data_IF_559913128947
#
_entry.id   IF_559913128947
#
_cell.length_a   1.000
_cell.length_b   1.000
_cell.length_c   1.000
_cell.angle_alpha   90.00
_cell.angle_beta   90.00
_cell.angle_gamma   90.00
#
_symmetry.space_group_name_H-M   'P 1'
#
loop_
_entity.id
_entity.type
_entity.pdbx_description
1 polymer ?
#
# COMPACT_ATOMS: atom_id res chain seq x y z
N UNK A 1 1.76 13.82 -2.59
CA UNK A 1 1.28 12.25 -1.91
C UNK A 1 0.18 11.51 -3.12
N UNK A 2 0.13 10.29 -2.48
CA UNK A 2 -0.90 9.57 -3.31
C UNK A 2 -2.62 10.11 -2.30
N UNK A 3 -3.55 9.89 -3.24
CA UNK A 3 -4.50 10.36 -3.08
C UNK A 3 -5.28 9.63 -1.93
N UNK A 4 -5.20 8.24 -2.31
CA UNK A 4 -5.28 6.72 -2.01
C UNK A 4 -4.30 6.03 -1.14
N UNK A 5 -3.98 4.69 -0.59
CA UNK A 5 -3.35 4.06 -0.21
C UNK A 5 -4.01 2.71 0.23
N UNK A 6 -3.45 1.66 -0.49
CA UNK A 6 -4.15 0.71 -0.44
C UNK A 6 -3.10 -0.29 0.45
N UNK A 7 -3.49 -1.21 1.85
CA UNK A 7 -2.59 -2.33 2.35
C UNK A 7 -3.41 -2.87 2.15
N UNK A 8 -2.38 -4.45 1.74
CA UNK A 8 -2.58 -5.73 2.27
C UNK A 8 -2.22 -6.10 3.67
N UNK A 9 -3.11 -5.96 4.49
CA UNK A 9 -2.86 -6.45 5.94
C UNK A 9 -2.15 -7.97 6.15
N UNK A 10 -3.05 -9.07 5.36
CA UNK A 10 -2.12 -10.38 5.40
C UNK A 10 -0.73 -9.95 5.46
N UNK A 11 0.04 -9.07 5.13
CA UNK A 11 1.28 -9.46 4.83
C UNK A 11 1.91 -8.86 5.81
N UNK A 12 3.31 -7.59 5.99
CA UNK A 12 3.82 -7.42 6.85
C UNK A 12 3.05 -6.81 8.13
N UNK A 13 1.89 -6.32 8.10
CA UNK A 13 1.00 -5.51 8.93
C UNK A 13 0.94 -7.04 9.75
N UNK A 14 0.21 -8.02 9.24
CA UNK A 14 -0.26 -8.91 10.12
C UNK A 14 0.74 -9.85 10.73
N UNK A 15 1.92 -10.16 9.62
CA UNK A 15 3.14 -10.52 10.01
C UNK A 15 3.17 -12.31 10.40
N UNK A 16 1.45 -12.74 10.04
CA UNK A 16 2.13 -14.78 10.88
C UNK A 16 1.60 -15.36 9.27
N UNK A 17 1.19 -14.72 8.56
CA UNK A 17 0.30 -15.56 7.46
C UNK A 17 -0.83 -16.43 7.96
N UNK A 18 -1.53 -16.15 8.73
CA UNK A 18 -2.43 -16.77 9.61
C UNK A 18 -3.78 -16.13 8.91
N UNK A 19 -3.81 -14.67 8.85
CA UNK A 19 -4.88 -14.34 8.81
C UNK A 19 -5.10 -13.13 7.20
N UNK A 20 -5.98 -13.15 6.36
CA UNK A 20 -6.56 -12.46 5.37
C UNK A 20 -7.24 -10.78 5.49
N UNK A 21 -6.50 -9.88 4.90
CA UNK A 21 -7.43 -8.89 4.97
C UNK A 21 -6.46 -7.57 4.57
N UNK A 22 -7.06 -6.47 4.26
CA UNK A 22 -6.50 -5.51 3.95
C UNK A 22 -7.32 -4.06 4.12
N UNK A 23 -6.76 -3.28 4.40
CA UNK A 23 -7.33 -1.55 4.51
C UNK A 23 -7.15 -0.38 3.34
N UNK A 24 -8.16 0.41 3.32
CA UNK A 24 -7.93 1.76 2.51
C UNK A 24 -7.85 2.97 3.22
N UNK A 25 -7.07 3.75 2.89
CA UNK A 25 -6.33 5.20 3.83
C UNK A 25 -6.36 5.88 3.04
N UNK A 26 -7.61 6.82 3.20
CA UNK A 26 -8.07 7.57 2.75
C UNK A 26 -7.28 9.18 2.89
N UNK A 27 -6.49 10.15 1.98
CA UNK A 27 -5.46 10.86 2.31
C UNK A 27 -6.23 12.40 3.14
N UNK A 28 -7.63 12.29 2.83
CA UNK A 28 -8.58 13.27 2.80
C UNK A 28 -7.91 15.00 2.06
N UNK A 29 -6.88 14.72 1.17
CA UNK A 29 -6.24 16.07 0.48
C UNK A 29 -6.49 15.70 -1.03
N UNK A 30 -7.71 15.09 -1.76
CA UNK A 30 -8.26 14.67 -3.22
C UNK A 30 -8.92 15.51 -3.18
N UNK A 31 -9.39 16.47 -4.50
CA UNK A 31 -10.87 17.33 -4.62
C UNK A 31 -11.51 16.24 -5.59
N UNK A 32 -12.12 15.24 -5.28
CA UNK A 32 -13.13 14.23 -5.81
C UNK A 32 -14.07 14.74 -7.03
N UNK A 33 -13.77 15.97 -6.80
CA UNK A 33 -14.81 16.97 -7.79
C UNK A 33 -14.38 17.65 -8.85
N UNK A 34 -12.97 17.77 -8.67
CA UNK A 34 -12.06 18.61 -9.90
C UNK A 34 -12.78 18.46 -11.33
N UNK A 35 -12.40 16.76 -11.63
CA UNK A 35 -12.92 16.07 -12.72
C UNK A 35 -14.35 15.71 -12.63
N UNK A 36 -15.53 15.96 -12.97
CA UNK A 36 -16.97 14.94 -12.54
C UNK A 36 -16.36 13.69 -14.01
N UNK A 37 -16.32 14.17 -14.85
CA UNK A 37 -16.13 13.46 -16.38
C UNK A 37 -15.79 11.90 -16.16
N UNK A 38 -14.20 12.20 -15.23
CA UNK A 38 -13.03 10.85 -15.04
C UNK A 38 -13.61 10.28 -13.56
N UNK A 39 -14.68 11.20 -12.53
CA UNK A 39 -14.96 10.61 -11.27
C UNK A 39 -16.51 10.93 -11.03
N UNK A 40 -17.48 10.05 -12.19
CA UNK A 40 -18.85 9.98 -11.78
C UNK A 40 -19.35 10.00 -10.55
N UNK A 41 -18.74 8.70 -10.17
CA UNK A 41 -19.37 8.61 -8.71
C UNK A 41 -19.50 9.56 -7.53
N UNK A 42 -18.67 9.91 -7.42
CA UNK A 42 -18.26 11.01 -6.86
C UNK A 42 -19.27 12.73 -6.94
N UNK A 43 -20.07 12.38 -8.33
CA UNK A 43 -20.33 13.99 -9.00
C UNK A 43 -21.56 13.69 -9.09
N UNK A 44 -22.19 12.51 -9.22
CA UNK A 44 -23.48 11.94 -9.79
C UNK A 44 -24.15 11.92 -8.69
N UNK A 45 -25.37 12.26 -8.36
CA UNK A 45 -26.31 12.16 -7.48
C UNK A 45 -26.72 10.07 -7.40
N UNK A 46 -26.34 9.66 -6.19
CA UNK A 46 -26.82 8.47 -5.75
C UNK A 46 -27.89 8.33 -5.15
N UNK A 47 -28.66 7.60 -6.18
CA UNK A 47 -30.19 7.11 -5.74
C UNK A 47 -30.36 6.50 -4.50
N UNK A 48 -29.27 5.48 -4.30
CA UNK A 48 -29.50 4.63 -3.29
C UNK A 48 -29.98 5.63 -1.48
N UNK A 49 -29.11 6.77 -1.75
CA UNK A 49 -28.70 8.36 -0.94
C UNK A 49 -29.53 8.91 -0.74
N UNK A 50 -30.64 8.95 -1.18
CA UNK A 50 -31.78 10.06 -1.24
C UNK A 50 -31.24 10.97 -2.30
N UNK A 51 -30.29 11.11 -3.53
CA UNK A 51 -29.82 11.82 -4.63
C UNK A 51 -28.22 12.15 -3.59
N UNK A 52 -27.64 11.73 -2.65
CA UNK A 52 -26.15 12.20 -2.46
C UNK A 52 -25.53 12.59 -3.39
N UNK A 53 -24.67 13.78 -3.38
CA UNK A 53 -23.53 13.95 -4.35
C UNK A 53 -22.02 13.60 -3.45
N UNK A 54 -21.41 12.31 -3.02
CA UNK A 54 -20.48 11.87 -2.45
C UNK A 54 -19.42 13.05 -2.03
N UNK A 55 -19.19 13.70 -3.44
CA UNK A 55 -17.91 14.57 -3.36
C UNK A 55 -18.05 16.09 -3.03
N UNK A 56 -19.50 16.23 -2.27
CA UNK A 56 -20.21 17.21 -1.76
C UNK A 56 -20.29 16.97 -0.41
N UNK A 57 -21.23 16.31 0.13
CA UNK A 57 -22.09 15.97 1.51
C UNK A 57 -20.79 15.21 2.01
N UNK A 58 -20.28 14.93 1.65
CA UNK A 58 -19.11 14.12 2.88
C UNK A 58 -18.26 15.31 3.14
N UNK A 59 -17.76 16.35 2.48
CA UNK A 59 -16.65 17.43 3.01
C UNK A 59 -17.61 18.15 3.76
N UNK A 60 -18.75 18.51 3.17
CA UNK A 60 -19.51 19.32 3.81
C UNK A 60 -20.10 18.70 5.80
N UNK A 61 -20.25 17.49 6.13
CA UNK A 61 -20.66 16.88 6.76
C UNK A 61 -19.18 16.84 8.17
N UNK A 62 -18.02 16.49 7.01
CA UNK A 62 -17.44 15.76 7.86
C UNK A 62 -16.08 17.47 8.17
N UNK A 63 -15.85 18.50 7.22
CA UNK A 63 -14.98 18.33 7.51
C UNK A 63 -13.65 18.42 6.27
N UNK A 64 -13.98 17.33 5.61
CA UNK A 64 -12.15 16.69 4.65
C UNK A 64 -13.07 15.66 3.74
N UNK A 65 -11.74 16.16 2.66
CA UNK A 65 -12.25 15.35 1.03
C UNK A 65 -12.38 13.59 1.53
N UNK A 66 -12.67 12.83 2.40
CA UNK A 66 -12.59 11.33 2.69
C UNK A 66 -13.75 10.78 1.86
N UNK A 67 -14.72 11.73 0.83
CA UNK A 67 -15.34 10.67 0.48
C UNK A 67 -15.07 9.57 -0.52
N UNK A 68 -13.88 9.00 -0.48
CA UNK A 68 -13.60 7.75 -1.45
C UNK A 68 -13.86 6.55 -0.48
N UNK A 69 -13.09 7.04 0.82
CA UNK A 69 -13.38 6.21 1.95
C UNK A 69 -14.76 6.02 2.74
N UNK A 70 -14.99 6.92 2.69
CA UNK A 70 -17.16 7.27 2.98
C UNK A 70 -17.64 6.55 2.22
N UNK A 71 -17.61 6.74 0.80
CA UNK A 71 -18.17 5.48 0.02
C UNK A 71 -18.03 4.67 -0.41
N UNK A 72 -16.43 4.43 0.27
CA UNK A 72 -16.16 2.78 -0.05
C UNK A 72 -17.18 1.64 1.26
N UNK A 73 -17.10 2.53 2.14
CA UNK A 73 -17.55 1.54 3.24
C UNK A 73 -19.29 1.85 3.06
N UNK A 74 -19.81 2.86 3.16
CA UNK A 74 -21.64 2.72 2.60
C UNK A 74 -21.96 2.31 1.67
N UNK A 75 -21.26 2.44 0.58
CA UNK A 75 -21.80 1.79 -0.71
C UNK A 75 -21.40 0.49 -0.52
N UNK A 76 -19.79 0.42 -1.15
CA UNK A 76 -19.40 -0.71 -1.30
C UNK A 76 -19.20 -2.27 -0.53
N UNK A 77 -18.65 -1.27 0.91
CA UNK A 77 -18.97 -2.41 2.03
C UNK A 77 -20.23 -3.16 2.31
N UNK A 78 -21.16 -1.95 2.25
CA UNK A 78 -22.20 -3.05 2.77
C UNK A 78 -23.14 -3.31 2.01
N UNK A 79 -22.99 -2.90 1.01
CA UNK A 79 -24.06 -3.93 -0.51
C UNK A 79 -23.77 -4.93 -0.69
N UNK A 80 -21.75 -5.31 -0.81
CA UNK A 80 -21.28 -6.27 -1.53
C UNK A 80 -20.70 -6.98 -0.38
N UNK A 81 -21.24 -6.64 0.66
CA UNK A 81 -20.61 -7.65 2.18
C UNK A 81 -19.05 -7.66 2.46
N UNK A 82 -18.52 -7.18 1.57
CA UNK A 82 -16.81 -7.07 1.59
C UNK A 82 -16.16 -6.62 2.84
N UNK A 83 -16.77 -7.36 4.43
CA UNK A 83 -16.48 -6.88 5.47
C UNK A 83 -15.20 -7.71 5.60
N UNK A 84 -14.28 -7.39 6.74
CA UNK A 84 -13.63 -7.88 6.88
C UNK A 84 -14.19 -8.40 8.13
N UNK A 85 -13.67 -9.89 8.71
CA UNK A 85 -14.08 -11.17 9.74
C UNK A 85 -13.84 -10.42 11.05
N UNK A 86 -14.56 -10.64 12.07
CA UNK A 86 -13.53 -9.91 13.20
C UNK A 86 -12.42 -10.93 14.08
N UNK A 87 -12.24 -12.30 14.06
CA UNK A 87 -11.16 -13.13 13.96
C UNK A 87 -9.91 -12.52 13.22
N UNK A 88 -10.15 -12.55 12.01
CA UNK A 88 -9.11 -11.47 10.89
C UNK A 88 -8.36 -10.33 11.67
N UNK A 89 -9.46 -9.45 11.94
CA UNK A 89 -9.29 -8.17 12.52
C UNK A 89 -8.34 -8.24 13.68
N UNK A 90 -8.65 -9.17 14.97
CA UNK A 90 -8.32 -8.92 15.59
C UNK A 90 -6.45 -10.16 15.61
N UNK A 91 -6.47 -11.00 14.93
CA UNK A 91 -5.40 -11.42 14.56
C UNK A 91 -4.61 -10.70 13.89
N UNK A 92 -5.12 -9.68 13.21
CA UNK A 92 -4.16 -8.20 12.72
C UNK A 92 -3.62 -7.57 13.66
N UNK A 93 -4.57 -7.08 14.76
CA UNK A 93 -4.52 -5.93 15.67
C UNK A 93 -3.03 -6.24 16.48
N UNK A 94 -3.27 -7.88 16.76
CA UNK A 94 -2.41 -8.68 17.31
C UNK A 94 -0.88 -8.42 16.47
N UNK A 95 -0.96 -8.42 15.55
CA UNK A 95 0.77 -8.36 14.18
C UNK A 95 1.20 -7.50 14.32
N UNK A 96 0.15 -6.33 14.40
CA UNK A 96 0.25 -4.65 14.24
C UNK A 96 1.09 -4.17 15.57
N UNK A 97 1.52 -4.98 16.91
CA UNK A 97 2.12 -4.79 18.19
C UNK A 97 3.17 -4.71 17.97
N UNK A 98 4.10 -5.69 17.07
CA UNK A 98 5.36 -6.11 16.59
C UNK A 98 5.59 -5.34 15.67
N UNK A 99 4.84 -4.91 14.53
CA UNK A 99 5.21 -3.98 13.49
C UNK A 99 6.85 -3.38 13.22
N UNK A 100 6.75 -2.55 14.33
CA UNK A 100 8.01 -1.21 14.44
C UNK A 100 9.36 -2.32 14.51
N UNK A 101 9.20 -3.33 15.63
CA UNK A 101 10.65 -4.08 15.34
C UNK A 101 10.38 -4.58 14.47
N UNK A 102 9.66 -5.61 13.36
CA UNK A 102 10.03 -6.30 12.75
C UNK A 102 10.22 -5.85 11.29
N UNK A 103 9.42 -4.89 11.16
CA UNK A 103 10.15 -3.66 10.07
C UNK A 103 11.64 -3.07 10.06
N UNK A 104 11.88 -2.83 11.39
CA UNK A 104 13.35 -2.51 11.56
C UNK A 104 14.37 -3.48 11.61
N UNK A 105 13.71 -4.94 11.52
CA UNK A 105 15.06 -6.15 11.63
C UNK A 105 14.40 -6.62 10.09
N UNK A 106 13.98 -6.59 9.09
CA UNK A 106 12.96 -6.51 7.52
C UNK A 106 14.25 -5.99 7.11
N UNK A 107 14.37 -4.55 7.29
CA UNK A 107 14.96 -3.44 6.46
C UNK A 107 16.73 -3.61 6.79
N UNK A 108 17.15 -4.24 7.59
CA UNK A 108 18.36 -4.46 7.94
C UNK A 108 18.42 -5.43 7.45
N UNK A 109 18.00 -6.63 7.44
CA UNK A 109 18.28 -8.28 6.66
C UNK A 109 18.84 -7.56 4.97
N UNK A 110 17.53 -6.85 4.65
CA UNK A 110 17.35 -6.49 3.41
C UNK A 110 18.64 -5.42 3.18
N UNK A 111 19.06 -4.81 3.72
CA UNK A 111 20.34 -3.61 3.62
C UNK A 111 21.76 -5.09 3.14
N UNK A 112 21.72 -6.06 4.25
CA UNK A 112 22.87 -6.69 3.92
C UNK A 112 22.80 -7.79 2.65
N UNK A 113 21.75 -7.98 2.56
CA UNK A 113 21.40 -8.50 1.16
C UNK A 113 21.80 -8.43 -0.17
N UNK A 114 21.36 -7.05 -0.11
CA UNK A 114 21.61 -5.86 -1.13
C UNK A 114 23.23 -5.68 -0.99
N UNK A 115 23.96 -5.64 -0.06
CA UNK A 115 25.28 -4.96 0.28
C UNK A 115 25.79 -6.35 -0.63
N UNK A 116 25.49 -7.37 -0.42
CA UNK A 116 26.15 -8.90 -0.66
C UNK A 116 25.87 -8.92 -2.35
N UNK A 117 24.59 -8.71 -2.38
CA UNK A 117 24.97 -9.45 -3.92
C UNK A 117 24.88 -8.09 -5.14
N UNK A 118 25.07 -6.83 -4.46
CA UNK A 118 25.69 -5.79 -5.32
C UNK A 118 27.12 -6.39 -5.68
N UNK A 119 27.82 -7.09 -5.23
CA UNK A 119 29.10 -7.20 -5.23
C UNK A 119 29.19 -8.53 -5.93
N UNK A 120 28.49 -9.40 -6.11
CA UNK A 120 28.62 -11.19 -6.41
C UNK A 120 28.41 -11.02 -7.80
N UNK A 121 29.45 -11.88 -8.25
CA UNK A 121 30.02 -12.17 -9.58
C UNK A 121 29.47 -12.58 -10.23
N UNK A 122 27.74 -13.26 -10.13
CA UNK A 122 26.10 -13.41 -11.31
C UNK A 122 25.33 -13.04 -11.12
N UNK A 123 25.14 -11.84 -10.24
CA UNK A 123 24.35 -10.89 -10.29
C UNK A 123 24.63 -9.77 -11.32
N UNK A 124 24.02 -9.68 -11.95
CA UNK A 124 23.68 -8.29 -13.32
C UNK A 124 23.28 -7.11 -12.31
N UNK A 125 22.11 -7.01 -11.80
CA UNK A 125 21.42 -5.93 -11.71
C UNK A 125 20.55 -6.12 -9.80
N UNK A 126 20.69 -5.13 -9.10
CA UNK A 126 20.03 -5.31 -7.74
C UNK A 126 19.18 -4.45 -7.87
N UNK A 127 17.86 -4.55 -7.42
CA UNK A 127 16.86 -3.55 -7.44
C UNK A 127 16.39 -3.39 -5.81
N UNK A 128 16.71 -2.06 -5.23
CA UNK A 128 16.38 -1.47 -3.83
C UNK A 128 16.55 0.10 -3.90
N UNK A 129 15.56 0.23 -2.99
CA UNK A 129 14.83 1.54 -3.32
C UNK A 129 16.31 3.15 -2.85
N UNK A 130 17.26 2.51 -2.13
CA UNK A 130 18.31 3.54 -1.81
C UNK A 130 19.66 3.46 -2.76
N UNK A 131 19.90 2.33 -3.63
CA UNK A 131 21.00 2.41 -4.42
C UNK A 131 20.75 3.01 -5.81
N UNK A 132 19.56 3.18 -5.92
CA UNK A 132 18.67 3.79 -7.04
C UNK A 132 19.59 5.38 -7.20
N UNK A 133 20.09 5.98 -8.50
CA UNK A 133 20.10 7.22 -8.45
C UNK A 133 19.14 8.45 -9.53
N UNK A 134 19.58 9.71 -8.88
CA UNK A 134 18.87 10.76 -9.77
C UNK A 134 17.18 10.37 -9.46
N UNK A 135 16.42 10.88 -10.10
CA UNK A 135 15.09 11.24 -9.81
C UNK A 135 14.51 9.95 -8.41
N UNK A 136 14.41 9.02 -8.75
CA UNK A 136 14.18 7.55 -8.35
C UNK A 136 15.00 7.83 -6.94
N UNK A 137 16.37 7.77 -6.68
CA UNK A 137 16.96 7.96 -5.59
C UNK A 137 16.58 9.14 -4.69
N UNK A 138 16.67 10.33 -5.18
CA UNK A 138 15.83 11.01 -4.58
C UNK A 138 14.47 11.18 -3.89
N UNK A 139 13.56 10.81 -4.65
CA UNK A 139 12.32 10.06 -4.67
C UNK A 139 12.25 8.97 -3.35
N UNK A 140 13.18 8.39 -3.11
CA UNK A 140 13.31 7.40 -2.26
C UNK A 140 13.57 7.62 -0.55
N UNK A 141 14.94 9.17 -0.92
CA UNK A 141 15.39 9.64 0.62
C UNK A 141 14.37 10.39 0.61
N UNK A 142 13.19 11.01 -0.04
CA UNK A 142 12.31 11.73 0.70
C UNK A 142 10.93 10.90 1.31
N UNK A 143 10.84 9.68 0.69
CA UNK A 143 9.69 9.20 1.44
C UNK A 143 10.18 8.39 2.49
N UNK A 144 11.00 7.18 2.10
CA UNK A 144 11.88 6.66 3.20
C UNK A 144 12.49 6.46 4.06
N UNK A 145 11.92 7.54 5.83
CA UNK A 145 12.40 8.11 6.51
C UNK A 145 12.97 6.70 7.63
N UNK A 146 12.13 5.91 7.29
CA UNK A 146 12.80 4.80 8.80
C UNK A 146 13.20 3.22 7.77
N UNK A 147 13.03 3.31 6.75
CA UNK A 147 14.11 2.20 6.23
C UNK A 147 13.67 2.11 4.60
N UNK A 148 14.05 0.91 4.22
CA UNK A 148 13.69 0.84 2.85
C UNK A 148 12.71 -0.76 2.56
N UNK A 149 12.03 -1.18 3.32
CA UNK A 149 11.19 -2.41 3.12
C UNK A 149 11.86 -3.53 3.24
N UNK A 150 11.56 -4.58 2.82
CA UNK A 150 11.88 -5.89 2.73
C UNK A 150 11.92 -6.66 1.44
N UNK A 151 11.83 -6.11 0.88
CA UNK A 151 12.02 -6.73 -0.78
C UNK A 151 13.01 -6.61 -1.32
N UNK A 152 13.36 -7.38 -2.10
CA UNK A 152 14.69 -6.86 -2.93
C UNK A 152 14.87 -7.51 -4.33
N UNK A 153 14.73 -7.09 -5.64
CA UNK A 153 14.89 -7.18 -6.59
C UNK A 153 16.03 -7.70 -7.08
N UNK A 154 16.30 -8.88 -7.93
CA UNK A 154 17.25 -9.42 -8.34
C UNK A 154 17.66 -9.77 -10.01
N UNK A 155 18.38 -9.47 -10.68
CA UNK A 155 18.59 -9.98 -11.91
C UNK A 155 19.91 -10.88 -12.04
N UNK A 156 20.05 -11.72 -12.21
CA UNK A 156 20.97 -12.83 -12.50
C UNK A 156 21.70 -13.05 -13.62
N UNK A 157 22.89 -13.15 -13.78
CA UNK A 157 23.93 -12.73 -15.22
C UNK A 157 23.09 -14.83 -15.68
N UNK A 158 22.74 -14.89 -16.97
CA UNK A 158 22.52 -16.00 -17.54
C UNK A 158 21.16 -16.21 -17.43
N UNK A 159 19.91 -15.17 -17.66
CA UNK A 159 18.75 -14.80 -18.07
C UNK A 159 17.72 -16.04 -17.00
N UNK A 160 17.00 -16.47 -17.99
CA UNK A 160 15.66 -17.25 -17.91
C UNK A 160 16.43 -18.98 -17.18
N UNK A 161 17.62 -19.32 -17.59
CA UNK A 161 17.67 -20.74 -17.46
C UNK A 161 18.82 -20.48 -16.25
N UNK A 162 19.42 -19.22 -15.98
CA UNK A 162 20.46 -18.95 -14.14
C UNK A 162 18.83 -18.69 -13.64
N UNK A 163 18.34 -18.30 -13.80
CA UNK A 163 16.80 -17.87 -12.99
C UNK A 163 16.45 -19.22 -12.57
N UNK A 164 15.72 -20.18 -13.55
CA UNK A 164 15.05 -21.55 -13.35
C UNK A 164 16.40 -22.26 -12.16
N UNK A 165 17.79 -22.21 -12.17
CA UNK A 165 18.81 -23.13 -11.41
C UNK A 165 18.63 -22.36 -9.68
N UNK A 166 18.63 -20.73 -9.81
CA UNK A 166 18.59 -20.39 -9.05
C UNK A 166 17.24 -20.61 -7.94
N UNK A 167 15.58 -20.73 -8.47
CA UNK A 167 14.61 -21.91 -7.63
C UNK A 167 14.39 -23.27 -7.42
#
# INVERSE_FOLDING_TARGET
GAAVVVHSLTKFIGGHGTVIGGCLVDGGNFDWTADPKRQPLFNEPDPSYGGAVWGKVVPELTGANVAYGVRARVVLLRDLGSALAPDNAFGIIQGMETVPLRMKQHCSNAQKVVDFLTKHKNVERVIYPNIHKGEVGDRAKRYFKGGNGGLVGVEVKGGVEAGKKFI
#
